data_IF_595290910706
#
_entry.id   IF_595290910706
#
_cell.length_a   1.000
_cell.length_b   1.000
_cell.length_c   1.000
_cell.angle_alpha   90.00
_cell.angle_beta   90.00
_cell.angle_gamma   90.00
#
_symmetry.space_group_name_H-M   'P 1'
#
loop_
_entity.id
_entity.type
_entity.pdbx_description
1 polymer ?
#
# COMPACT_ATOMS: atom_id res chain seq x y z
N UNK A 1 -3.48 -5.21 -31.71
CA UNK A 1 -2.91 -6.30 -30.44
C UNK A 1 -0.99 -5.84 -30.11
N UNK A 2 -0.51 -5.58 -30.79
CA UNK A 2 1.16 -5.58 -30.36
C UNK A 2 1.10 -4.05 -29.86
N UNK A 3 0.41 -2.87 -30.30
CA UNK A 3 0.43 -1.83 -29.05
C UNK A 3 -0.16 -1.93 -28.26
N UNK A 4 -1.40 -2.52 -27.53
CA UNK A 4 -2.11 -2.88 -26.26
C UNK A 4 -0.82 -3.75 -25.67
N UNK A 5 -0.05 -4.66 -25.83
CA UNK A 5 0.65 -5.64 -25.26
C UNK A 5 1.83 -4.85 -25.11
N UNK A 6 2.33 -3.37 -26.02
CA UNK A 6 3.63 -2.63 -25.60
C UNK A 6 3.20 -1.73 -24.16
N UNK A 7 1.71 -1.60 -24.47
CA UNK A 7 1.29 -0.61 -23.44
C UNK A 7 1.44 -1.07 -21.85
N UNK A 8 0.88 -2.34 -21.97
CA UNK A 8 0.48 -3.21 -20.98
C UNK A 8 2.22 -3.48 -20.38
N UNK A 9 3.28 -3.54 -21.03
CA UNK A 9 4.70 -3.77 -20.94
C UNK A 9 5.26 -2.71 -20.19
N UNK A 10 4.69 -1.73 -20.59
CA UNK A 10 4.88 -0.27 -19.90
C UNK A 10 4.50 0.26 -18.96
N UNK A 11 3.60 -0.17 -18.65
CA UNK A 11 2.51 -0.29 -17.24
C UNK A 11 2.11 1.52 -16.91
N UNK A 12 2.66 2.31 -18.06
CA UNK A 12 1.72 3.79 -17.61
C UNK A 12 0.48 4.06 -18.04
N UNK A 13 -0.27 3.03 -19.21
CA UNK A 13 -1.78 3.05 -19.77
C UNK A 13 -2.14 2.16 -19.90
N UNK A 14 -2.92 1.56 -18.77
CA UNK A 14 -3.65 0.44 -18.89
C UNK A 14 -4.98 0.43 -19.35
N UNK A 15 -5.50 2.03 -19.16
CA UNK A 15 -6.81 2.15 -19.72
C UNK A 15 -7.07 2.42 -21.41
N UNK A 16 -5.74 2.65 -22.15
CA UNK A 16 -5.44 2.61 -23.56
C UNK A 16 -5.04 1.29 -23.54
N UNK A 17 -4.88 0.72 -22.87
CA UNK A 17 -4.68 -0.89 -23.44
C UNK A 17 -6.03 -1.39 -23.76
N UNK A 18 -6.58 -1.15 -23.00
CA UNK A 18 -7.84 -1.67 -22.66
C UNK A 18 -8.95 -1.28 -23.82
N UNK A 19 -8.83 -0.09 -24.56
CA UNK A 19 -9.82 0.55 -25.43
C UNK A 19 -9.15 -0.43 -26.64
N UNK A 20 -7.55 -0.26 -26.79
CA UNK A 20 -6.97 -0.70 -27.81
C UNK A 20 -7.53 -2.54 -28.19
N UNK A 21 -7.53 -3.57 -27.22
CA UNK A 21 -8.10 -4.65 -26.93
C UNK A 21 -9.75 -4.62 -27.35
N UNK A 22 -10.24 -3.60 -26.91
CA UNK A 22 -11.92 -3.94 -27.11
C UNK A 22 -11.79 -3.74 -28.36
N UNK A 23 -11.18 -2.71 -29.16
CA UNK A 23 -11.44 -2.35 -30.60
C UNK A 23 -10.97 -3.63 -31.58
N UNK A 24 -9.89 -4.42 -30.94
CA UNK A 24 -9.48 -5.21 -31.37
C UNK A 24 -10.31 -7.09 -31.38
N UNK A 25 -10.96 -6.79 -30.41
CA UNK A 25 -12.65 -7.94 -30.33
C UNK A 25 -13.40 -7.36 -31.30
N UNK A 26 -13.72 -6.37 -31.83
CA UNK A 26 -14.65 -5.43 -32.26
C UNK A 26 -14.48 -6.51 -33.68
N UNK A 27 -13.10 -6.25 -34.19
CA UNK A 27 -12.62 -6.99 -35.52
C UNK A 27 -12.90 -8.31 -35.39
N UNK A 28 -11.85 -9.01 -34.16
CA UNK A 28 -11.76 -10.58 -33.74
C UNK A 28 -12.57 -11.22 -32.71
N UNK A 29 -13.90 -11.27 -32.59
CA UNK A 29 -14.79 -11.65 -31.67
C UNK A 29 -13.94 -12.59 -30.43
N UNK A 30 -13.39 -13.82 -31.37
CA UNK A 30 -13.12 -14.40 -30.32
C UNK A 30 -11.73 -14.99 -30.63
N UNK A 31 -10.98 -13.64 -30.02
CA UNK A 31 -9.54 -13.61 -30.14
C UNK A 31 -8.90 -14.02 -28.49
N UNK A 32 -8.71 -15.44 -28.09
CA UNK A 32 -8.84 -15.86 -26.95
C UNK A 32 -7.25 -14.87 -25.83
N UNK A 33 -6.75 -14.69 -26.56
CA UNK A 33 -5.48 -13.90 -26.27
C UNK A 33 -6.17 -12.37 -25.95
N UNK A 34 -6.95 -11.75 -26.63
CA UNK A 34 -7.08 -10.32 -25.98
C UNK A 34 -8.50 -10.77 -24.94
N UNK A 35 -9.27 -11.84 -24.91
CA UNK A 35 -10.12 -12.02 -23.74
C UNK A 35 -9.07 -11.90 -22.42
N UNK A 36 -7.76 -12.97 -23.13
CA UNK A 36 -6.78 -13.39 -21.30
C UNK A 36 -6.71 -12.11 -20.93
N UNK A 37 -5.88 -11.09 -22.12
CA UNK A 37 -5.33 -9.84 -21.76
C UNK A 37 -6.69 -8.88 -21.10
N UNK A 38 -7.51 -9.19 -21.29
CA UNK A 38 -8.83 -8.37 -21.08
C UNK A 38 -9.18 -8.65 -19.63
N UNK A 39 -9.24 -9.80 -19.20
CA UNK A 39 -9.01 -10.60 -18.24
C UNK A 39 -8.28 -9.99 -16.86
N UNK A 40 -7.11 -10.19 -17.00
CA UNK A 40 -5.89 -9.53 -16.62
C UNK A 40 -6.42 -8.41 -15.92
N UNK A 41 -6.66 -7.59 -16.73
CA UNK A 41 -7.00 -5.95 -16.79
C UNK A 41 -8.27 -5.82 -15.96
N UNK A 42 -9.06 -6.74 -16.13
CA UNK A 42 -10.31 -6.39 -14.99
C UNK A 42 -10.89 -7.14 -13.84
N UNK A 43 -10.19 -8.15 -13.73
CA UNK A 43 -10.15 -9.01 -12.57
C UNK A 43 -9.23 -8.68 -11.65
N UNK A 44 -9.97 -8.87 -10.64
CA UNK A 44 -9.26 -8.43 -9.39
C UNK A 44 -8.09 -9.53 -9.31
N UNK A 45 -6.69 -9.10 -8.74
CA UNK A 45 -5.29 -9.86 -8.83
C UNK A 45 -5.92 -11.30 -7.77
N UNK A 46 -6.68 -10.63 -6.85
CA UNK A 46 -6.80 -11.84 -5.51
C UNK A 46 -7.76 -12.82 -5.92
N UNK A 47 -8.88 -12.67 -7.56
CA UNK A 47 -9.80 -13.16 -8.10
C UNK A 47 -9.21 -13.87 -9.02
N UNK A 48 -7.83 -13.58 -9.78
CA UNK A 48 -7.24 -14.31 -10.96
C UNK A 48 -6.35 -15.23 -10.46
N UNK A 49 -5.33 -15.16 -9.08
CA UNK A 49 -4.69 -16.04 -9.02
C UNK A 49 -4.77 -16.15 -7.72
N UNK A 50 -4.32 -17.52 -7.05
CA UNK A 50 -3.87 -17.86 -5.69
C UNK A 50 -3.52 -16.97 -4.94
N UNK A 51 -4.16 -16.79 -3.24
CA UNK A 51 -2.55 -16.04 -2.57
C UNK A 51 -1.28 -17.01 -2.38
N UNK A 52 -1.17 -17.94 -2.26
CA UNK A 52 0.34 -18.77 -2.10
C UNK A 52 0.72 -19.07 -2.98
N UNK A 53 2.01 -18.77 -2.99
CA UNK A 53 3.34 -18.18 -4.05
C UNK A 53 4.36 -18.82 -3.55
N UNK A 54 5.28 -19.24 -4.73
CA UNK A 54 6.68 -19.49 -4.62
C UNK A 54 7.73 -18.35 -4.43
N UNK A 55 8.42 -17.86 -3.91
CA UNK A 55 9.86 -16.99 -4.19
C UNK A 55 10.85 -17.35 -5.22
N UNK A 56 11.05 -16.82 -6.51
CA UNK A 56 11.78 -16.35 -7.41
C UNK A 56 13.07 -15.65 -7.65
N UNK A 57 13.92 -16.07 -7.32
CA UNK A 57 15.10 -14.57 -7.93
C UNK A 57 15.32 -14.66 -9.09
N UNK A 58 15.13 -13.44 -9.98
CA UNK A 58 15.78 -13.70 -11.35
C UNK A 58 16.73 -13.53 -12.00
N UNK A 59 17.28 -14.68 -12.16
CA UNK A 59 18.86 -14.50 -13.03
C UNK A 59 18.52 -14.01 -14.61
N UNK A 60 20.29 -13.84 -14.74
CA UNK A 60 20.68 -12.99 -16.04
C UNK A 60 19.86 -13.63 -17.23
N UNK A 61 18.65 -12.84 -18.03
CA UNK A 61 18.15 -13.16 -19.43
C UNK A 61 16.53 -13.54 -18.98
N UNK A 62 16.69 -13.43 -17.30
CA UNK A 62 15.17 -13.79 -17.14
C UNK A 62 14.27 -12.42 -16.54
N UNK A 63 12.92 -12.39 -17.42
CA UNK A 63 11.95 -11.59 -17.13
C UNK A 63 11.09 -11.92 -16.86
N UNK A 64 9.42 -10.96 -16.39
CA UNK A 64 8.20 -11.47 -16.04
C UNK A 64 7.56 -12.17 -16.93
N UNK A 65 7.74 -12.32 -18.41
CA UNK A 65 7.30 -12.90 -19.29
C UNK A 65 8.03 -14.21 -19.36
N UNK A 66 9.42 -14.24 -18.93
CA UNK A 66 10.05 -15.66 -19.28
C UNK A 66 9.69 -16.71 -17.33
N UNK A 67 9.10 -16.18 -16.72
CA UNK A 67 8.98 -16.49 -15.42
C UNK A 67 7.54 -16.98 -15.83
N UNK A 68 6.65 -15.95 -16.34
CA UNK A 68 4.94 -16.54 -16.22
C UNK A 68 5.00 -17.73 -17.10
N UNK A 69 5.77 -17.71 -18.01
CA UNK A 69 5.62 -18.60 -19.50
C UNK A 69 6.03 -20.24 -19.03
N UNK A 70 7.36 -20.04 -18.01
CA UNK A 70 7.74 -21.41 -17.36
C UNK A 70 6.75 -21.47 -16.29
N UNK A 71 6.35 -20.78 -15.67
CA UNK A 71 5.62 -21.41 -14.09
C UNK A 71 4.23 -21.14 -14.03
N UNK A 72 3.63 -20.42 -15.27
CA UNK A 72 1.62 -20.03 -15.57
C UNK A 72 1.57 -20.91 -17.36
N UNK A 73 2.52 -21.04 -17.52
CA UNK A 73 2.84 -21.88 -18.92
C UNK A 73 2.14 -20.63 -20.24
N UNK A 74 1.96 -19.47 -19.67
CA UNK A 74 1.62 -18.56 -20.84
C UNK A 74 2.75 -17.00 -21.12
N UNK A 75 3.13 -16.66 -21.34
CA UNK A 75 4.45 -15.75 -21.80
C UNK A 75 3.09 -14.15 -21.07
N UNK A 76 1.91 -14.45 -21.60
CA UNK A 76 1.22 -13.09 -21.57
C UNK A 76 0.78 -12.75 -20.12
N UNK A 77 0.78 -13.78 -19.16
CA UNK A 77 0.55 -13.46 -17.78
C UNK A 77 1.49 -12.75 -17.01
N UNK A 78 2.54 -11.96 -17.88
CA UNK A 78 3.28 -11.17 -17.73
C UNK A 78 2.65 -9.96 -16.48
N UNK A 79 2.12 -9.28 -17.32
CA UNK A 79 1.31 -8.14 -16.88
C UNK A 79 0.33 -8.53 -15.86
N UNK A 80 -0.58 -10.05 -15.31
CA UNK A 80 -1.03 -10.12 -13.93
C UNK A 80 0.03 -10.98 -12.94
N UNK A 81 1.11 -11.17 -13.63
CA UNK A 81 2.22 -11.50 -12.80
C UNK A 81 2.42 -10.44 -12.14
N UNK A 82 2.98 -9.18 -13.12
CA UNK A 82 3.24 -7.97 -12.80
C UNK A 82 2.46 -7.57 -11.29
N UNK A 83 1.14 -7.09 -11.64
CA UNK A 83 0.30 -6.99 -10.73
C UNK A 83 0.29 -7.42 -9.55
N UNK A 84 0.46 -9.09 -9.57
CA UNK A 84 0.63 -9.79 -8.46
C UNK A 84 1.97 -9.16 -7.85
N UNK A 85 2.90 -8.98 -8.11
CA UNK A 85 4.16 -8.69 -7.41
C UNK A 85 4.45 -7.08 -7.60
N UNK A 86 3.37 -6.18 -7.88
CA UNK A 86 2.80 -4.82 -7.81
C UNK A 86 4.39 -4.34 -8.30
N UNK A 87 4.59 -4.67 -9.52
CA UNK A 87 5.23 -4.08 -10.53
C UNK A 87 5.15 -3.54 -11.39
N UNK A 88 5.30 -1.85 -11.23
CA UNK A 88 4.58 -1.18 -12.35
C UNK A 88 4.76 -0.95 -13.74
N UNK A 89 5.90 -1.23 -13.80
CA UNK A 89 6.37 -1.40 -15.47
C UNK A 89 6.94 -2.93 -15.40
N UNK A 90 6.05 -3.81 -15.95
CA UNK A 90 6.26 -5.25 -16.16
C UNK A 90 7.76 -5.39 -17.00
N UNK A 91 7.70 -4.26 -18.32
CA UNK A 91 9.32 -4.34 -18.90
C UNK A 91 10.66 -3.94 -18.46
N UNK A 92 10.25 -3.65 -17.19
CA UNK A 92 11.32 -3.10 -16.34
C UNK A 92 11.75 -3.88 -15.35
N UNK A 93 12.58 -5.33 -15.24
CA UNK A 93 12.93 -6.23 -14.27
C UNK A 93 14.75 -6.05 -14.06
N UNK A 94 14.85 -6.24 -12.96
CA UNK A 94 16.61 -6.22 -12.25
C UNK A 94 16.87 -7.37 -12.41
N UNK A 95 18.17 -8.03 -12.13
CA UNK A 95 18.92 -9.30 -12.09
C UNK A 95 18.70 -9.02 -10.44
N UNK A 96 18.58 -10.48 -10.12
CA UNK A 96 18.46 -10.24 -8.63
C UNK A 96 17.05 -10.08 -7.70
N UNK A 97 15.78 -9.57 -8.56
CA UNK A 97 14.66 -9.32 -8.09
C UNK A 97 14.04 -10.72 -8.03
N UNK A 98 13.45 -10.60 -6.45
CA UNK A 98 12.35 -11.76 -5.95
C UNK A 98 11.25 -11.44 -6.78
N UNK A 99 10.32 -12.06 -7.53
CA UNK A 99 9.32 -12.78 -7.79
C UNK A 99 8.68 -14.01 -6.89
N UNK A 100 7.70 -13.33 -6.85
CA UNK A 100 6.57 -14.43 -5.76
C UNK A 100 5.55 -14.83 -7.17
N UNK A 101 5.50 -16.31 -7.23
CA UNK A 101 4.58 -16.44 -8.45
C UNK A 101 3.77 -17.33 -7.69
N UNK A 102 2.66 -17.00 -8.19
CA UNK A 102 1.36 -17.53 -7.63
C UNK A 102 1.17 -19.06 -7.82
N UNK A 103 1.04 -20.36 -6.81
CA UNK A 103 0.88 -21.48 -6.81
C UNK A 103 -0.14 -22.11 -7.43
N UNK A 104 -0.21 -21.57 -8.98
CA UNK A 104 -1.43 -22.20 -9.66
C UNK A 104 -1.15 -23.57 -9.83
N UNK A 105 -2.16 -24.86 -10.45
CA UNK A 105 -1.72 -25.97 -10.92
C UNK A 105 -0.56 -26.35 -11.86
N UNK A 106 -0.11 -25.40 -12.12
CA UNK A 106 1.01 -25.55 -13.34
C UNK A 106 2.07 -25.06 -12.49
N UNK A 107 2.57 -23.91 -11.81
CA UNK A 107 3.39 -23.73 -10.94
C UNK A 107 3.95 -25.00 -10.03
N UNK A 108 3.09 -25.47 -9.34
CA UNK A 108 3.13 -27.03 -8.53
C UNK A 108 3.98 -28.12 -9.48
N UNK A 109 3.33 -28.20 -10.62
CA UNK A 109 3.99 -29.39 -11.61
C UNK A 109 4.94 -28.51 -12.38
N UNK A 110 5.15 -27.43 -12.70
CA UNK A 110 6.54 -27.03 -12.76
C UNK A 110 8.13 -26.91 -12.04
N UNK A 111 7.46 -26.87 -10.77
CA UNK A 111 8.08 -27.35 -9.40
C UNK A 111 8.43 -28.20 -9.34
N UNK A 112 8.06 -29.42 -8.94
CA UNK A 112 8.26 -31.01 -8.84
C UNK A 112 8.89 -31.31 -9.90
N UNK A 113 8.42 -31.13 -11.37
CA UNK A 113 9.53 -31.49 -12.23
C UNK A 113 10.71 -30.79 -12.23
N UNK A 114 11.51 -30.11 -11.86
CA UNK A 114 12.85 -29.39 -11.55
C UNK A 114 13.17 -29.77 -10.21
N UNK A 115 12.47 -30.57 -9.23
CA UNK A 115 12.78 -31.24 -7.88
C UNK A 115 13.01 -32.43 -8.72
N UNK A 116 12.25 -33.16 -9.57
CA UNK A 116 12.80 -34.71 -9.88
C UNK A 116 13.95 -34.56 -10.87
N UNK A 117 14.62 -33.15 -11.58
CA UNK A 117 15.59 -33.57 -12.39
C UNK A 117 16.99 -32.84 -11.29
N UNK A 118 16.93 -32.95 -10.65
CA UNK A 118 17.97 -32.57 -9.54
C UNK A 118 18.52 -30.99 -10.10
N UNK A 119 17.84 -30.25 -10.90
CA UNK A 119 18.25 -28.99 -10.47
C UNK A 119 17.86 -27.97 -9.59
N UNK A 120 19.10 -27.14 -8.69
CA UNK A 120 19.40 -26.55 -7.45
C UNK A 120 17.81 -25.64 -7.43
N UNK A 121 17.26 -25.82 -6.57
CA UNK A 121 15.95 -25.14 -6.20
C UNK A 121 16.37 -24.03 -4.91
N UNK A 122 17.58 -23.63 -5.27
CA UNK A 122 17.47 -22.72 -4.11
C UNK A 122 17.14 -21.45 -3.09
N UNK A 123 15.95 -21.36 -3.43
CA UNK A 123 14.29 -20.92 -2.96
C UNK A 123 13.08 -21.74 -2.01
N UNK A 124 13.18 -22.99 -2.26
CA UNK A 124 12.37 -23.89 -2.24
C UNK A 124 11.96 -24.64 -0.76
N UNK A 125 13.19 -24.60 0.35
CA UNK A 125 13.02 -25.34 1.34
C UNK A 125 12.88 -24.51 2.67
N UNK A 126 12.35 -23.16 2.66
CA UNK A 126 11.73 -22.74 4.01
C UNK A 126 10.42 -22.51 3.98
N UNK A 127 9.57 -22.21 3.28
CA UNK A 127 8.04 -21.63 3.33
C UNK A 127 6.89 -22.55 2.68
N UNK A 128 7.28 -23.96 2.70
CA UNK A 128 6.05 -24.73 2.62
C UNK A 128 4.98 -25.77 4.16
N UNK A 129 4.94 -24.37 4.42
CA UNK A 129 3.75 -24.56 5.57
C UNK A 129 3.12 -22.87 6.05
N UNK A 130 1.64 -22.88 5.22
CA UNK A 130 0.58 -22.11 5.80
C UNK A 130 -0.79 -22.69 4.39
N UNK A 131 -1.81 -22.91 4.88
CA UNK A 131 -3.03 -22.52 4.13
C UNK A 131 -3.29 -24.14 3.29
N UNK A 132 -3.33 -25.48 4.01
CA UNK A 132 -4.59 -26.28 4.12
C UNK A 132 -5.49 -26.42 5.85
N UNK A 133 -6.55 -25.55 5.13
CA UNK A 133 -7.72 -25.79 5.76
C UNK A 133 -8.87 -24.35 5.88
N UNK A 134 -9.85 -24.30 4.68
CA UNK A 134 -11.27 -23.98 5.10
C UNK A 134 -11.73 -23.76 3.67
N UNK A 135 -12.59 -25.40 3.32
CA UNK A 135 -13.48 -25.16 2.29
C UNK A 135 -14.93 -24.63 2.97
N UNK A 136 -15.52 -23.67 2.65
CA UNK A 136 -17.41 -24.21 2.81
C UNK A 136 -17.64 -22.57 3.24
N UNK A 137 -18.89 -21.99 2.17
CA UNK A 137 -19.72 -21.66 1.87
C UNK A 137 -20.62 -20.16 2.52
N UNK A 138 -20.91 -19.67 1.56
CA UNK A 138 -21.52 -18.71 1.76
C UNK A 138 -23.07 -17.85 2.56
N UNK A 139 -22.98 -16.61 2.73
CA UNK A 139 -24.17 -16.15 3.42
C UNK A 139 -24.57 -14.94 3.99
N UNK A 140 -24.56 -14.33 3.20
CA UNK A 140 -25.47 -12.38 3.53
C UNK A 140 -24.85 -11.66 4.81
N UNK A 141 -24.34 -12.34 6.22
CA UNK A 141 -24.14 -11.60 7.33
C UNK A 141 -22.83 -11.58 8.00
N UNK A 142 -22.87 -13.10 7.85
CA UNK A 142 -21.57 -13.64 8.07
C UNK A 142 -20.22 -13.30 7.27
N UNK A 143 -20.21 -12.64 6.30
CA UNK A 143 -19.17 -12.13 5.76
C UNK A 143 -18.43 -11.27 6.01
N UNK A 144 -18.60 -10.26 6.82
CA UNK A 144 -18.04 -9.14 7.54
C UNK A 144 -17.21 -9.92 8.66
N UNK A 145 -18.40 -10.34 9.54
CA UNK A 145 -17.36 -11.19 10.89
C UNK A 145 -16.12 -12.16 9.98
N UNK A 146 -16.36 -12.88 8.87
CA UNK A 146 -15.54 -13.84 8.41
C UNK A 146 -14.22 -12.71 7.53
N UNK A 147 -14.52 -11.59 6.79
CA UNK A 147 -13.71 -10.75 5.69
C UNK A 147 -12.69 -10.06 7.05
N UNK A 148 -13.45 -9.48 8.57
CA UNK A 148 -12.35 -9.10 9.47
C UNK A 148 -11.32 -9.90 10.27
N UNK A 149 -12.47 -10.94 10.58
CA UNK A 149 -11.47 -11.99 10.82
C UNK A 149 -10.42 -12.74 10.27
N UNK A 150 -10.74 -12.59 8.97
CA UNK A 150 -9.19 -13.04 7.75
C UNK A 150 -8.36 -12.40 7.99
N UNK A 151 -9.03 -11.09 7.73
CA UNK A 151 -7.79 -9.40 8.12
C UNK A 151 -6.73 -9.64 9.24
N UNK A 152 -7.66 -10.09 10.59
CA UNK A 152 -7.19 -10.10 12.25
C UNK A 152 -5.85 -11.71 12.07
N UNK A 153 -6.58 -12.83 11.48
CA UNK A 153 -5.32 -13.83 11.63
C UNK A 153 -4.38 -13.32 10.97
N UNK A 154 -4.51 -12.34 9.39
CA UNK A 154 -3.09 -12.73 8.66
C UNK A 154 -2.16 -11.17 9.18
N UNK A 155 -2.70 -10.17 9.85
CA UNK A 155 -1.84 -9.39 10.57
C UNK A 155 -1.22 -10.35 11.68
N UNK A 156 -1.83 -11.50 12.63
CA UNK A 156 -1.55 -11.97 13.29
C UNK A 156 -0.22 -12.86 13.03
N UNK A 157 -0.33 -13.11 11.94
CA UNK A 157 0.34 -13.86 11.09
C UNK A 157 1.87 -13.24 10.48
N UNK A 158 1.58 -12.16 10.46
CA UNK A 158 2.21 -10.76 9.80
C UNK A 158 2.16 -11.17 8.46
N UNK A 159 1.13 -11.49 7.55
CA UNK A 159 1.24 -11.48 6.26
C UNK A 159 0.25 -10.36 5.61
N UNK A 160 1.36 -8.94 5.99
CA UNK A 160 0.37 -7.01 5.99
C UNK A 160 -0.03 -7.34 4.26
N UNK A 161 0.07 -8.09 3.32
CA UNK A 161 -0.43 -7.78 2.09
C UNK A 161 -1.54 -8.04 1.85
N UNK A 162 -1.32 -9.46 2.24
CA UNK A 162 -3.27 -10.21 2.39
C UNK A 162 -3.77 -9.68 3.69
N UNK A 163 -3.82 -9.03 4.62
CA UNK A 163 -4.10 -8.75 5.73
C UNK A 163 -4.71 -7.16 4.86
N UNK A 164 -4.08 -6.20 4.38
CA UNK A 164 -4.56 -5.13 3.46
C UNK A 164 -5.29 -5.20 2.51
N UNK A 165 -5.48 -6.39 1.68
CA UNK A 165 -6.40 -6.88 0.59
C UNK A 165 -7.61 -7.10 0.86
N UNK A 166 -7.39 -7.85 2.10
CA UNK A 166 -8.80 -8.60 2.77
C UNK A 166 -8.98 -7.10 3.29
N UNK A 167 -9.05 -5.79 3.81
CA UNK A 167 -9.11 -4.85 4.34
C UNK A 167 -10.09 -3.94 2.97
N UNK A 168 -8.98 -3.86 2.26
CA UNK A 168 -9.60 -3.45 1.03
C UNK A 168 -10.92 -3.76 0.34
N UNK A 169 -11.40 -4.87 0.18
CA UNK A 169 -12.25 -5.76 0.14
C UNK A 169 -13.51 -5.56 0.94
N UNK A 170 -13.47 -4.78 2.35
CA UNK A 170 -14.85 -5.40 3.20
C UNK A 170 -15.43 -3.88 2.97
N UNK A 171 -16.64 -4.16 3.09
CA UNK A 171 -17.97 -3.56 3.23
C UNK A 171 -17.54 -1.83 3.69
N UNK A 172 -17.21 -0.45 3.34
CA UNK A 172 -16.78 0.47 3.92
C UNK A 172 -17.63 0.72 5.01
N UNK A 173 -18.99 0.12 5.11
CA UNK A 173 -19.89 0.05 5.98
C UNK A 173 -19.27 -0.47 7.32
N UNK A 174 -18.52 -1.03 7.26
CA UNK A 174 -17.80 -2.23 8.44
C UNK A 174 -16.63 -1.69 8.96
N UNK A 175 -16.82 -0.97 10.33
CA UNK A 175 -16.26 -0.44 11.17
C UNK A 175 -15.04 -0.99 11.61
N UNK A 176 -14.16 -1.29 11.82
CA UNK A 176 -12.66 -1.83 12.62
C UNK A 176 -12.86 -1.05 13.75
N UNK A 177 -12.49 -1.61 15.01
CA UNK A 177 -12.53 -1.49 16.03
C UNK A 177 -10.70 -0.72 16.25
N UNK A 178 -10.45 0.00 17.47
CA UNK A 178 -9.75 0.59 17.51
C UNK A 178 -8.18 -0.77 17.58
N UNK A 179 -7.98 -1.24 17.97
CA UNK A 179 -7.28 -2.52 18.06
C UNK A 179 -6.71 -2.88 16.42
N UNK A 180 -7.98 -3.42 15.77
CA UNK A 180 -7.40 -3.53 14.63
C UNK A 180 -7.10 -2.65 13.78
N UNK A 181 -7.72 -1.43 13.67
CA UNK A 181 -7.16 -0.26 12.97
C UNK A 181 -5.75 0.03 13.50
N UNK A 182 -5.26 0.22 14.55
CA UNK A 182 -3.75 0.07 15.06
C UNK A 182 -2.47 -1.31 14.39
N UNK A 183 -3.51 -2.37 14.17
CA UNK A 183 -2.65 -3.33 13.32
C UNK A 183 -2.50 -3.10 12.05
N UNK A 184 -3.56 -2.78 11.79
CA UNK A 184 -3.69 -2.64 10.38
C UNK A 184 -2.62 -1.40 9.48
N UNK A 185 -2.71 -0.21 10.50
CA UNK A 185 -1.84 1.34 10.63
C UNK A 185 -0.67 0.72 10.36
N UNK A 186 -0.26 -0.29 11.42
CA UNK A 186 1.24 -1.00 11.45
C UNK A 186 1.46 -1.84 10.01
N UNK A 187 0.68 -2.72 9.54
CA UNK A 187 0.84 -3.58 8.45
C UNK A 187 0.72 -2.39 7.00
N UNK A 188 -0.07 -1.32 6.69
CA UNK A 188 0.37 -0.59 5.68
C UNK A 188 1.61 0.27 5.76
N UNK A 189 2.40 0.62 7.07
CA UNK A 189 3.53 1.29 7.46
C UNK A 189 4.43 0.50 6.90
N UNK A 190 4.29 -0.69 7.37
CA UNK A 190 5.45 -2.15 7.16
C UNK A 190 5.59 -1.93 5.69
N UNK A 191 4.57 -2.30 5.26
CA UNK A 191 4.01 -2.64 3.53
C UNK A 191 4.82 -1.21 2.92
N UNK A 192 4.43 -0.31 2.96
CA UNK A 192 4.86 1.26 3.10
C UNK A 192 6.89 1.37 2.66
N UNK A 193 7.24 1.18 3.79
CA UNK A 193 8.83 0.66 3.84
C UNK A 193 9.31 -0.06 3.51
N UNK A 194 8.72 -1.43 2.95
CA UNK A 194 9.13 -2.42 2.38
C UNK A 194 9.20 -2.33 0.90
N UNK A 195 8.26 -1.48 0.45
CA UNK A 195 7.95 -0.91 -1.17
C UNK A 195 8.48 0.55 -1.17
N UNK A 196 8.65 1.22 -0.16
CA UNK A 196 9.67 2.40 -0.53
C UNK A 196 10.83 2.02 -1.83
N UNK A 197 11.85 1.50 -1.92
CA UNK A 197 12.91 1.54 -2.92
C UNK A 197 12.94 0.96 -4.26
N UNK A 198 11.44 -0.12 -4.20
CA UNK A 198 11.36 -0.76 -5.16
C UNK A 198 9.76 -0.26 -5.59
N UNK A 199 8.94 0.41 -5.35
CA UNK A 199 8.13 0.96 -5.80
C UNK A 199 7.57 2.06 -4.56
N UNK A 200 8.29 2.77 -5.36
CA UNK A 200 7.73 4.35 -4.29
C UNK A 200 6.20 5.30 -4.53
N UNK A 201 6.01 4.57 -5.93
CA UNK A 201 4.35 4.88 -5.78
C UNK A 201 3.54 4.21 -5.15
N UNK A 202 3.80 3.09 -4.96
CA UNK A 202 2.67 2.24 -3.87
C UNK A 202 3.04 2.89 -2.42
N UNK A 203 4.38 2.85 -2.16
CA UNK A 203 4.80 3.04 -1.01
C UNK A 203 4.22 4.63 -0.47
N UNK A 204 4.03 5.07 -1.37
CA UNK A 204 3.40 6.92 -1.54
C UNK A 204 1.59 6.40 -1.24
N UNK A 205 1.11 5.63 -1.69
CA UNK A 205 -0.17 5.09 -1.72
C UNK A 205 -0.25 4.40 -0.32
N UNK A 206 0.38 3.40 -0.08
CA UNK A 206 0.10 3.21 1.43
C UNK A 206 0.82 4.19 2.41
N UNK A 207 1.34 5.28 2.71
CA UNK A 207 1.81 6.30 3.09
C UNK A 207 0.33 6.98 3.33
N UNK A 208 -0.30 7.09 2.00
CA UNK A 208 -1.36 7.93 1.94
C UNK A 208 -2.63 6.69 2.95
N UNK A 209 -2.81 5.86 2.83
CA UNK A 209 -4.22 4.91 3.70
C UNK A 209 -3.48 5.38 5.01
N UNK A 210 -2.34 5.13 5.03
CA UNK A 210 -1.67 5.29 6.72
C UNK A 210 -2.58 6.78 7.91
N UNK A 211 -2.07 7.55 6.74
CA UNK A 211 -2.34 9.30 7.34
C UNK A 211 -4.35 8.71 7.30
N UNK A 212 -4.68 8.39 6.34
CA UNK A 212 -6.17 8.73 6.55
C UNK A 212 -6.67 8.15 7.62
N UNK A 213 -6.56 6.18 7.71
CA UNK A 213 -6.33 5.63 9.09
C UNK A 213 -6.43 6.43 10.49
N UNK A 214 -4.89 7.24 10.46
CA UNK A 214 -4.55 7.74 11.78
C UNK A 214 -5.03 9.24 12.09
N UNK A 215 -5.79 9.78 10.36
CA UNK A 215 -6.66 11.07 10.88
C UNK A 215 -7.73 10.48 11.34
N UNK A 216 -8.37 9.74 10.54
CA UNK A 216 -9.70 9.00 11.52
C UNK A 216 -9.50 8.60 13.34
N UNK A 217 -8.08 7.90 13.46
CA UNK A 217 -7.96 7.98 15.21
C UNK A 217 -7.78 9.26 15.61
N UNK A 218 -7.96 10.34 15.17
CA UNK A 218 -7.78 11.57 16.20
C UNK A 218 -5.98 12.21 15.85
N UNK A 219 -5.39 11.37 15.91
CA UNK A 219 -3.03 11.57 16.12
C UNK A 219 -3.48 12.30 14.47
N UNK A 220 -3.77 13.24 14.82
CA UNK A 220 -3.45 14.49 13.25
C UNK A 220 -1.88 14.92 12.89
N UNK A 221 -1.32 15.02 13.99
CA UNK A 221 -0.26 15.55 13.62
C UNK A 221 0.84 13.84 12.97
N UNK A 222 0.80 12.73 13.51
CA UNK A 222 1.39 11.81 12.90
C UNK A 222 0.46 11.49 11.46
N UNK A 223 -0.50 11.78 11.25
CA UNK A 223 -1.50 11.96 10.19
C UNK A 223 -1.28 12.90 9.39
N UNK A 224 -0.40 13.12 9.64
CA UNK A 224 0.32 14.58 8.45
C UNK A 224 1.66 14.29 8.13
N UNK A 225 2.20 13.96 9.06
CA UNK A 225 3.70 13.16 8.92
C UNK A 225 3.60 12.06 7.98
N UNK A 226 2.35 10.93 7.85
CA UNK A 226 1.98 10.01 6.67
C UNK A 226 2.10 10.66 5.32
N UNK A 227 0.96 11.75 5.30
CA UNK A 227 0.89 12.34 3.79
C UNK A 227 2.18 13.13 3.56
N UNK A 228 2.88 13.43 4.46
CA UNK A 228 4.50 14.73 3.66
C UNK A 228 5.17 13.64 3.32
N UNK A 229 5.30 11.82 3.85
CA UNK A 229 5.82 10.74 3.76
C UNK A 229 5.87 10.55 2.16
N UNK A 230 4.15 10.40 1.95
CA UNK A 230 3.48 10.21 0.59
C UNK A 230 4.31 11.04 -0.53
N UNK A 231 4.02 12.13 -0.36
CA UNK A 231 4.77 13.39 -1.04
C UNK A 231 6.12 13.18 -1.34
N UNK A 232 6.96 12.96 -0.22
CA UNK A 232 8.16 12.79 -0.57
C UNK A 232 8.18 11.62 -1.26
N UNK A 233 8.07 10.68 -1.70
CA UNK A 233 7.70 9.56 -2.35
C UNK A 233 7.30 9.47 -4.25
N UNK A 234 6.18 10.36 -4.21
CA UNK A 234 5.33 10.76 -4.97
C UNK A 234 4.83 12.38 -4.80
N UNK A 235 5.87 12.86 -5.49
CA UNK A 235 5.10 14.41 -5.35
C UNK A 235 3.97 14.97 -6.21
N UNK A 236 3.33 14.17 -6.83
CA UNK A 236 2.43 13.92 -7.72
C UNK A 236 1.15 13.71 -7.15
N UNK A 237 1.29 13.08 -6.21
CA UNK A 237 -0.10 12.54 -5.48
C UNK A 237 -0.64 13.24 -5.02
N UNK A 238 -2.05 13.87 -6.16
CA UNK A 238 -2.73 15.24 -5.95
C UNK A 238 -3.83 14.95 -4.64
N UNK A 239 -3.75 13.17 -4.38
CA UNK A 239 -4.63 13.18 -2.77
C UNK A 239 -4.12 13.29 -1.74
N UNK A 240 -3.07 12.81 -1.89
CA UNK A 240 -1.64 13.29 -0.88
C UNK A 240 -1.84 14.61 -0.37
N UNK A 241 -1.55 15.73 -1.40
CA UNK A 241 -1.27 17.01 -1.94
C UNK A 241 -2.32 18.02 -0.86
N UNK A 242 -3.31 17.49 -1.23
CA UNK A 242 -4.65 17.79 -0.51
C UNK A 242 -5.01 17.62 0.30
N UNK A 243 -4.50 16.30 0.69
CA UNK A 243 -5.02 16.14 2.20
C UNK A 243 -4.24 17.10 3.49
N UNK A 244 -2.87 16.63 2.84
CA UNK A 244 -1.82 17.50 3.55
C UNK A 244 -1.97 19.00 3.88
N UNK A 245 -2.35 19.80 2.87
CA UNK A 245 -2.45 20.98 2.55
C UNK A 245 -3.83 21.56 3.82
N UNK A 246 -4.85 20.63 3.86
CA UNK A 246 -6.22 20.65 4.07
C UNK A 246 -5.93 20.63 5.65
N UNK A 247 -5.26 19.64 5.75
CA UNK A 247 -5.14 19.48 7.67
C UNK A 247 -3.62 20.20 8.21
N UNK A 248 -2.88 20.58 7.42
CA UNK A 248 -2.14 21.60 7.82
C UNK A 248 -2.70 22.80 7.87
N UNK A 249 -3.56 23.37 7.11
CA UNK A 249 -3.75 24.23 7.38
C UNK A 249 -4.91 23.99 8.80
N UNK A 250 -5.79 23.67 8.68
CA UNK A 250 -6.53 23.52 10.12
C UNK A 250 -6.09 22.99 11.23
N UNK A 251 -4.94 22.58 11.40
CA UNK A 251 -3.81 22.21 12.72
C UNK A 251 -3.46 23.31 12.91
N UNK A 252 -2.33 24.47 11.48
CA UNK A 252 -2.38 25.64 11.78
C UNK A 252 -3.04 26.63 12.95
N UNK A 253 -4.03 27.22 12.25
CA UNK A 253 -5.50 27.71 12.87
C UNK A 253 -5.78 26.87 14.42
N UNK A 254 -5.89 25.91 14.29
CA UNK A 254 -6.20 25.08 15.29
C UNK A 254 -5.09 25.37 16.61
N UNK A 255 -3.98 25.33 16.69
CA UNK A 255 -2.70 25.28 17.74
C UNK A 255 -2.79 26.95 18.05
N UNK A 256 -2.64 28.02 16.54
CA UNK A 256 -2.89 29.34 16.83
C UNK A 256 -3.95 29.78 17.93
N UNK A 257 -5.03 29.40 17.94
CA UNK A 257 -6.18 29.78 18.96
C UNK A 257 -5.95 29.21 19.71
N UNK A 258 -5.19 28.02 19.91
CA UNK A 258 -5.95 27.29 21.30
C UNK A 258 -4.94 27.99 22.24
N UNK A 259 -3.44 27.96 21.71
CA UNK A 259 -2.09 28.84 22.31
C UNK A 259 -2.29 30.24 22.89
N UNK A 260 -3.31 30.91 21.84
CA UNK A 260 -3.65 31.95 22.16
C UNK A 260 -4.76 32.56 23.21
N UNK A 261 -5.87 31.57 23.35
CA UNK A 261 -6.19 31.39 24.59
C UNK A 261 -5.55 30.88 25.86
N UNK A 262 -4.95 29.90 25.78
CA UNK A 262 -4.28 29.40 26.64
C UNK A 262 -3.39 30.34 27.46
N UNK A 263 -2.49 31.24 26.76
CA UNK A 263 -1.56 32.21 27.24
C UNK A 263 -2.54 33.35 27.70
N UNK A 264 -3.95 34.11 27.21
CA UNK A 264 -4.57 34.92 27.92
C UNK A 264 -5.09 34.50 29.45
N UNK A 265 -5.76 33.18 29.41
CA UNK A 265 -5.96 32.70 30.72
C UNK A 265 -4.78 32.06 32.04
N UNK A 266 -3.64 32.75 31.59
CA UNK A 266 -2.62 32.28 31.80
C UNK A 266 -1.89 30.86 32.31
N UNK A 267 -2.70 29.93 31.22
CA UNK A 267 -1.72 28.23 31.47
C UNK A 267 -0.79 28.36 30.64
N UNK A 268 0.69 28.83 31.07
CA UNK A 268 1.87 29.00 30.06
C UNK A 268 2.07 27.79 29.52
N UNK A 269 2.36 26.72 30.07
CA UNK A 269 2.76 25.51 29.55
C UNK A 269 1.77 24.83 28.56
N UNK A 270 0.45 24.89 28.65
CA UNK A 270 -0.25 24.38 28.08
C UNK A 270 0.13 25.74 26.47
N UNK A 271 0.29 26.85 26.60
CA UNK A 271 0.09 27.96 25.62
C UNK A 271 1.85 27.21 24.89
N UNK A 272 2.80 27.29 25.61
CA UNK A 272 4.03 26.80 25.63
C UNK A 272 4.29 25.65 24.46
N UNK A 273 3.61 24.65 24.66
CA UNK A 273 3.06 23.27 24.11
C UNK A 273 2.66 23.62 22.65
N UNK A 274 1.42 24.08 22.81
CA UNK A 274 0.47 24.71 21.49
C UNK A 274 1.22 25.19 20.27
N UNK A 275 2.03 26.35 20.90
CA UNK A 275 2.85 27.41 19.86
C UNK A 275 4.37 26.47 19.37
N UNK A 276 4.73 25.39 20.51
CA UNK A 276 5.82 24.10 19.97
C UNK A 276 5.55 23.25 18.94
N UNK A 277 4.01 22.32 18.88
CA UNK A 277 3.50 22.01 18.25
C UNK A 277 3.12 22.66 16.82
N UNK A 278 2.27 23.95 16.49
CA UNK A 278 2.61 24.46 15.75
C UNK A 278 3.73 25.11 14.93
N UNK A 279 5.20 25.28 15.57
CA UNK A 279 6.36 25.40 14.80
C UNK A 279 6.66 24.57 14.37
N UNK A 280 6.29 22.72 14.67
CA UNK A 280 6.84 21.69 13.67
C UNK A 280 6.06 21.62 13.00
N UNK A 281 4.66 22.46 12.16
CA UNK A 281 4.22 22.14 11.33
C UNK A 281 4.41 23.38 10.37
N UNK A 282 4.85 24.95 10.87
CA UNK A 282 4.93 25.67 10.33
C UNK A 282 6.47 26.60 11.15
N UNK A 283 7.53 25.98 10.81
CA UNK A 283 8.63 26.59 11.57
C UNK A 283 9.13 27.88 11.36
N UNK A 284 8.56 28.99 10.37
CA UNK A 284 8.53 30.15 9.74
C UNK A 284 7.53 30.88 10.83
N UNK A 285 6.58 30.35 11.37
CA UNK A 285 5.40 31.28 11.82
C UNK A 285 5.82 32.40 12.75
N UNK A 286 5.87 33.35 12.38
CA UNK A 286 6.70 34.85 13.17
C UNK A 286 6.02 34.57 14.49
N UNK A 287 4.41 34.99 14.48
CA UNK A 287 3.74 35.12 15.52
C UNK A 287 3.96 33.99 16.53
N UNK A 288 3.86 32.93 16.19
CA UNK A 288 4.30 31.49 17.16
C UNK A 288 5.46 31.63 18.01
N UNK A 289 6.56 31.94 17.01
CA UNK A 289 8.11 32.09 17.84
C UNK A 289 7.99 33.34 18.45
N UNK A 290 7.74 34.44 18.43
CA UNK A 290 7.32 35.68 19.20
C UNK A 290 6.61 35.31 20.66
N UNK A 291 5.79 35.01 20.55
CA UNK A 291 5.32 34.52 21.65
C UNK A 291 5.20 33.23 22.50
N UNK A 292 5.97 32.26 21.80
CA UNK A 292 6.71 31.04 22.62
C UNK A 292 7.75 31.94 23.43
N UNK A 293 8.32 32.27 22.70
CA UNK A 293 10.01 33.20 23.13
C UNK A 293 9.08 34.20 24.67
N UNK A 294 7.84 34.96 24.46
CA UNK A 294 7.33 35.82 25.44
C UNK A 294 6.69 35.28 26.75
N UNK A 295 6.44 33.84 26.52
CA UNK A 295 5.31 32.66 27.38
C UNK A 295 6.51 31.91 28.15
N UNK A 296 7.62 31.56 27.70
CA UNK A 296 9.06 31.10 27.96
C UNK A 296 9.75 31.71 29.00
N UNK A 297 10.07 33.15 28.53
CA UNK A 297 9.99 34.55 29.53
C UNK A 297 9.23 34.83 30.72
N UNK A 298 7.83 34.35 30.61
CA UNK A 298 7.09 34.84 31.81
C UNK A 298 6.86 33.68 33.17
N UNK A 299 7.28 32.42 32.31
CA UNK A 299 7.19 31.08 33.03
C UNK A 299 8.34 31.45 34.18
N UNK A 300 9.59 31.05 33.07
CA UNK A 300 10.51 31.84 34.02
C UNK A 300 10.81 32.42 35.40
N UNK A 301 10.09 33.80 34.72
CA UNK A 301 10.10 34.95 35.95
C UNK A 301 8.96 33.92 37.28
N UNK A 302 8.33 33.51 36.96
CA UNK A 302 6.84 33.23 37.84
C UNK A 302 7.69 32.10 39.12
N UNK A 303 8.69 31.24 38.13
CA UNK A 303 9.33 29.94 39.05
C UNK A 303 9.96 30.49 39.56
N UNK A 304 10.52 32.19 39.46
CA UNK A 304 11.77 32.27 40.65
C UNK A 304 11.09 33.48 41.48
N UNK A 305 9.87 33.38 41.57
CA UNK A 305 8.95 34.08 42.93
C UNK A 305 8.20 32.97 43.60
N UNK A 306 8.18 31.67 43.39
CA UNK A 306 8.40 30.80 43.97
C UNK A 306 9.38 29.85 44.88
#
# INVERSE_FOLDING_TARGET
>A
MSKAIALLSSGDNTGQAKVELQAYLDLVPNSKIANSLLAQINTPIGDYFPAEFVAITLSNGESLSTIAKQYLGDTLQFYALAQYNNIANPGKTTIGQVIHVPLTSKAKAFIDFKIGKGMDTSSTKQDHQAGSEFQGQSGGELGAATGIEQMRLLLTEKHYWGAIQAYEQLDPANKLNDSDTRALIAAYRKSAIDSAASNPLLASTYYQQTGNLIANSGDNLLALEMFDLSLQLNSKNEISERLYAGLKSQLTDTYHRDASLAFRRQELEKAIELWQKLLLIDPEHVHAINYLSQAQRLKNKLQRLE
#
